data_IF_611090580062
#
_entry.id   IF_611090580062
#
_cell.length_a   1.000
_cell.length_b   1.000
_cell.length_c   1.000
_cell.angle_alpha   90.00
_cell.angle_beta   90.00
_cell.angle_gamma   90.00
#
_symmetry.space_group_name_H-M   'P 1'
#
loop_
_entity.id
_entity.type
_entity.pdbx_description
1 polymer ?
#
# COMPACT_ATOMS: atom_id res chain seq x y z
N UNK A 1 85.26 40.07 2.33
CA UNK A 1 84.22 40.14 1.07
C UNK A 1 83.66 38.55 1.06
N UNK A 2 82.43 38.35 1.62
CA UNK A 2 81.91 37.28 1.78
C UNK A 2 81.16 36.62 0.05
N UNK A 3 81.87 35.68 -0.61
CA UNK A 3 80.96 35.36 -2.02
C UNK A 3 80.00 34.12 -1.35
N UNK A 4 78.83 34.84 -1.66
CA UNK A 4 77.55 33.47 -1.91
C UNK A 4 77.64 32.62 -2.66
N UNK A 5 78.22 31.37 -2.67
CA UNK A 5 77.69 30.66 -3.78
C UNK A 5 76.73 30.00 -4.28
N UNK A 6 75.98 30.61 -5.23
CA UNK A 6 75.10 30.27 -5.77
C UNK A 6 74.69 28.60 -6.06
N UNK A 7 73.73 28.40 -5.54
CA UNK A 7 73.22 26.71 -5.95
C UNK A 7 73.08 26.74 -7.16
N UNK A 8 73.42 25.97 -8.18
CA UNK A 8 73.16 25.58 -9.17
C UNK A 8 71.49 24.90 -9.24
N UNK A 9 70.57 25.66 -9.53
CA UNK A 9 69.05 24.80 -9.82
C UNK A 9 69.19 24.00 -10.72
N UNK A 10 69.17 23.06 -10.73
CA UNK A 10 68.43 21.53 -11.06
C UNK A 10 67.53 22.16 -12.48
N UNK A 11 67.55 21.78 -13.66
CA UNK A 11 66.26 22.18 -14.23
C UNK A 11 65.89 21.23 -14.16
N UNK A 12 64.28 21.45 -13.74
CA UNK A 12 63.50 20.49 -13.58
C UNK A 12 62.32 20.45 -14.72
N UNK A 13 62.88 20.29 -15.79
CA UNK A 13 62.28 20.04 -17.34
C UNK A 13 61.17 18.39 -17.33
N UNK A 14 59.79 18.35 -17.69
CA UNK A 14 59.17 17.67 -17.82
C UNK A 14 58.21 16.92 -16.97
N UNK A 15 58.25 16.91 -15.84
CA UNK A 15 58.06 16.02 -14.82
C UNK A 15 56.71 16.77 -13.81
N UNK A 16 56.19 18.27 -14.55
CA UNK A 16 55.29 19.22 -13.91
C UNK A 16 54.22 18.49 -14.44
N UNK A 17 54.65 19.11 -15.38
CA UNK A 17 53.43 18.32 -16.65
C UNK A 17 52.75 17.17 -16.95
N UNK A 18 53.61 16.05 -16.36
CA UNK A 18 52.72 14.38 -15.68
C UNK A 18 52.28 14.74 -15.44
N UNK A 19 52.50 15.55 -13.72
CA UNK A 19 51.71 15.56 -12.24
C UNK A 19 51.12 16.00 -12.86
N UNK A 20 50.57 17.01 -13.35
CA UNK A 20 49.84 18.21 -13.69
C UNK A 20 48.86 17.70 -14.46
N UNK A 21 49.00 16.87 -15.48
CA UNK A 21 47.72 15.98 -15.94
C UNK A 21 46.82 15.00 -15.33
N UNK A 22 48.36 14.34 -14.43
CA UNK A 22 47.52 13.24 -13.49
C UNK A 22 46.06 13.50 -12.73
N UNK A 23 46.64 15.03 -11.63
CA UNK A 23 45.66 15.34 -10.85
C UNK A 23 44.76 15.93 -11.92
N UNK A 24 44.75 16.17 -12.98
CA UNK A 24 43.75 17.13 -13.99
C UNK A 24 42.45 16.14 -14.16
N UNK A 25 43.23 14.70 -14.50
CA UNK A 25 42.36 13.35 -14.73
C UNK A 25 41.62 12.64 -13.52
N UNK A 26 42.45 12.87 -12.05
CA UNK A 26 42.00 12.30 -11.13
C UNK A 26 40.67 13.29 -10.74
N UNK A 27 40.71 14.71 -10.83
CA UNK A 27 39.61 15.14 -10.26
C UNK A 27 38.25 15.16 -11.70
N UNK A 28 38.59 15.05 -12.54
CA UNK A 28 37.23 14.92 -13.82
C UNK A 28 37.35 13.95 -13.51
N UNK A 29 37.80 12.42 -13.15
CA UNK A 29 36.99 11.41 -12.73
C UNK A 29 36.27 11.48 -11.21
N UNK A 30 36.79 11.89 -10.13
CA UNK A 30 36.04 12.29 -9.30
C UNK A 30 35.04 13.52 -9.69
N UNK A 31 34.68 14.04 -10.60
CA UNK A 31 33.37 14.96 -10.75
C UNK A 31 32.54 14.31 -11.61
N UNK A 32 32.46 13.58 -12.09
CA UNK A 32 31.75 12.15 -12.84
C UNK A 32 31.38 11.40 -11.63
N UNK A 33 31.77 10.96 -10.50
CA UNK A 33 32.07 10.04 -9.86
C UNK A 33 30.50 10.60 -9.22
N UNK A 34 30.87 12.18 -8.52
CA UNK A 34 29.72 12.75 -7.81
C UNK A 34 28.72 13.09 -8.68
N UNK A 35 28.57 13.47 -9.75
CA UNK A 35 27.10 13.71 -10.54
C UNK A 35 26.31 12.28 -10.61
N UNK A 36 27.22 11.27 -10.99
CA UNK A 36 26.33 9.95 -10.97
C UNK A 36 25.27 9.84 -9.85
N UNK A 37 26.65 9.69 -8.65
CA UNK A 37 26.16 9.54 -7.41
C UNK A 37 24.48 10.60 -7.22
N UNK A 38 24.91 12.02 -7.49
CA UNK A 38 23.77 12.59 -6.94
C UNK A 38 22.27 12.58 -8.17
N UNK A 39 22.86 11.55 -9.46
CA UNK A 39 21.42 11.14 -10.51
C UNK A 39 21.03 9.98 -9.56
N UNK A 40 21.80 8.80 -9.24
CA UNK A 40 20.93 7.92 -8.66
C UNK A 40 19.64 8.20 -7.16
N UNK A 41 20.80 9.19 -6.53
CA UNK A 41 20.06 9.63 -5.36
C UNK A 41 18.73 10.32 -5.61
N UNK A 42 18.72 11.10 -6.75
CA UNK A 42 17.69 11.97 -7.06
C UNK A 42 16.43 10.68 -7.23
N UNK A 43 16.74 9.94 -8.70
CA UNK A 43 16.01 9.03 -9.02
C UNK A 43 15.03 8.06 -7.59
N UNK A 44 15.87 7.89 -7.12
CA UNK A 44 15.61 6.67 -5.69
C UNK A 44 14.81 7.53 -4.60
N UNK A 45 15.26 8.82 -4.44
CA UNK A 45 14.11 9.75 -4.06
C UNK A 45 12.70 10.03 -4.54
N UNK A 46 12.87 10.15 -6.48
CA UNK A 46 11.52 10.45 -6.92
C UNK A 46 10.52 9.00 -6.78
N UNK A 47 11.14 7.95 -6.93
CA UNK A 47 10.62 6.83 -6.79
C UNK A 47 9.78 6.35 -5.51
N UNK A 48 10.59 7.27 -4.08
CA UNK A 48 9.78 6.87 -3.32
C UNK A 48 8.76 8.02 -3.06
N UNK A 49 9.00 9.15 -2.90
CA UNK A 49 8.02 10.06 -2.94
C UNK A 49 6.89 9.68 -3.79
N UNK A 50 6.79 8.54 -5.17
CA UNK A 50 5.32 8.29 -5.42
C UNK A 50 5.05 7.33 -4.79
N UNK A 51 5.72 6.40 -4.42
CA UNK A 51 4.96 5.19 -3.50
C UNK A 51 4.42 6.33 -2.23
N UNK A 52 4.87 6.91 -1.52
CA UNK A 52 4.51 7.46 -0.61
C UNK A 52 3.28 8.23 -0.78
N UNK A 53 3.08 8.80 -2.53
CA UNK A 53 2.04 9.59 -2.91
C UNK A 53 0.84 8.84 -3.03
N UNK A 54 1.06 7.54 -3.80
CA UNK A 54 0.46 6.62 -4.26
C UNK A 54 -0.32 6.05 -2.86
N UNK A 55 0.22 5.70 -1.50
CA UNK A 55 -0.06 5.42 -0.45
C UNK A 55 -0.98 6.22 0.10
N UNK A 56 -1.37 7.42 0.35
CA UNK A 56 -2.01 8.73 0.61
C UNK A 56 -2.74 8.51 -0.25
N UNK A 57 -2.55 8.57 -1.22
CA UNK A 57 -3.89 8.92 -2.09
C UNK A 57 -4.78 7.43 -2.03
N UNK A 58 -4.39 6.19 -2.06
CA UNK A 58 -4.77 4.68 -1.47
C UNK A 58 -5.65 4.84 0.11
N UNK A 59 -5.57 5.87 1.01
CA UNK A 59 -6.13 5.82 1.97
C UNK A 59 -7.41 6.90 1.68
N UNK A 60 -7.45 8.04 0.66
CA UNK A 60 -9.06 8.40 0.36
C UNK A 60 -9.68 7.36 -0.48
N UNK A 61 -9.29 5.93 -1.06
CA UNK A 61 -10.08 5.22 -1.44
C UNK A 61 -10.50 4.19 -1.00
N UNK A 62 -9.92 3.56 0.26
CA UNK A 62 -10.09 3.40 1.68
C UNK A 62 -11.18 4.03 2.24
N UNK A 63 -11.20 5.14 2.77
CA UNK A 63 -12.20 6.06 3.27
C UNK A 63 -13.34 6.16 2.62
N UNK A 64 -13.50 5.98 0.98
CA UNK A 64 -14.39 6.32 0.37
C UNK A 64 -15.26 4.63 0.72
N UNK A 65 -14.47 3.64 0.32
CA UNK A 65 -15.24 2.53 0.25
C UNK A 65 -15.95 1.89 2.24
N UNK A 66 -15.14 2.73 2.66
CA UNK A 66 -15.71 2.88 4.55
C UNK A 66 -16.96 3.74 4.31
N UNK A 67 -17.16 4.68 3.98
CA UNK A 67 -18.23 5.24 3.71
C UNK A 67 -19.46 4.73 3.11
N UNK A 68 -18.93 3.96 2.10
CA UNK A 68 -20.08 3.30 1.50
C UNK A 68 -20.33 2.56 2.42
N UNK A 69 -20.10 1.54 3.02
CA UNK A 69 -20.33 0.65 3.84
C UNK A 69 -21.20 1.15 4.95
N UNK A 70 -20.58 2.51 5.54
CA UNK A 70 -21.20 3.01 6.97
C UNK A 70 -23.07 3.27 6.12
N UNK A 71 -23.12 4.07 4.93
CA UNK A 71 -23.98 4.33 5.01
C UNK A 71 -25.35 3.45 4.01
N UNK A 72 -24.39 2.14 3.76
CA UNK A 72 -25.54 1.26 3.16
C UNK A 72 -25.92 0.60 4.56
N UNK A 73 -25.12 0.09 5.52
CA UNK A 73 -25.41 -0.29 6.93
C UNK A 73 -26.69 0.55 7.46
N UNK A 74 -26.83 1.21 7.51
CA UNK A 74 -27.75 2.83 8.23
C UNK A 74 -28.74 2.67 7.33
N UNK A 75 -28.82 3.02 5.85
CA UNK A 75 -29.83 2.76 5.28
C UNK A 75 -30.89 1.47 4.61
N UNK A 76 -30.23 0.16 4.46
CA UNK A 76 -30.37 -0.97 4.35
C UNK A 76 -29.25 -2.41 4.06
N UNK A 77 -28.84 -2.89 5.77
CA UNK A 77 -28.21 -3.97 6.12
C UNK A 77 -28.32 -5.15 5.07
N UNK A 78 -29.66 -5.57 4.59
CA UNK A 78 -29.30 -6.50 3.87
C UNK A 78 -29.08 -6.13 2.11
N UNK A 79 -29.16 -4.77 1.85
CA UNK A 79 -28.22 -4.94 0.33
C UNK A 79 -27.33 -4.73 0.12
N UNK A 80 -26.46 -5.21 1.78
CA UNK A 80 -25.03 -6.13 1.57
C UNK A 80 -24.82 -7.50 1.29
N UNK A 81 -26.15 -8.39 1.31
CA UNK A 81 -26.21 -9.69 0.95
C UNK A 81 -26.05 -9.94 -0.35
N UNK A 82 -26.64 -9.09 -1.43
CA UNK A 82 -25.58 -9.10 -2.70
C UNK A 82 -25.17 -8.53 -3.29
N UNK A 83 -24.69 -8.87 -4.56
CA UNK A 83 -23.30 -7.91 -5.13
C UNK A 83 -24.13 -6.97 -5.44
N UNK A 84 -23.21 -5.73 -5.54
CA UNK A 84 -23.81 -4.22 -6.12
C UNK A 84 -22.21 -3.64 -7.19
N UNK A 85 -22.52 -4.03 -8.54
CA UNK A 85 -21.06 -3.98 -9.32
C UNK A 85 -21.23 -2.60 -9.60
N UNK A 86 -22.21 -1.88 -9.43
CA UNK A 86 -22.56 -0.19 -9.87
C UNK A 86 -21.35 0.19 -8.80
N UNK A 87 -21.76 -0.11 -7.69
CA UNK A 87 -20.58 0.88 -6.27
C UNK A 87 -19.38 -0.33 -5.90
N UNK A 88 -19.09 -1.31 -7.19
CA UNK A 88 -17.93 -2.15 -7.15
C UNK A 88 -17.99 -3.29 -5.78
N UNK A 89 -19.14 -3.22 -4.96
CA UNK A 89 -19.11 -4.25 -3.85
C UNK A 89 -19.53 -5.51 -4.30
N UNK A 90 -18.92 -6.86 -3.54
CA UNK A 90 -19.10 -7.95 -3.97
C UNK A 90 -19.56 -8.87 -2.53
N UNK A 91 -20.45 -9.17 -2.53
CA UNK A 91 -20.98 -10.05 -1.56
C UNK A 91 -19.96 -11.06 -1.15
N UNK A 92 -19.44 -12.02 -2.43
CA UNK A 92 -18.45 -13.14 -1.81
C UNK A 92 -17.19 -12.55 -2.08
N UNK A 93 -15.87 -13.42 -1.05
CA UNK A 93 -14.54 -13.01 -1.37
C UNK A 93 -14.35 -14.08 -2.46
N UNK A 94 -13.86 -13.33 -3.56
CA UNK A 94 -13.53 -13.55 -4.85
C UNK A 94 -11.99 -14.32 -4.80
N UNK A 95 -11.86 -15.60 -4.74
CA UNK A 95 -10.25 -16.16 -4.87
C UNK A 95 -9.89 -15.91 -5.88
N UNK A 96 -8.62 -15.95 -6.50
CA UNK A 96 -7.87 -15.73 -8.03
C UNK A 96 -8.62 -14.87 -8.66
N UNK A 97 -9.12 -13.54 -7.77
CA UNK A 97 -9.12 -12.42 -8.86
C UNK A 97 -7.46 -11.66 -9.13
N UNK A 98 -7.24 -11.31 -10.01
CA UNK A 98 -6.14 -11.54 -10.59
C UNK A 98 -5.88 -9.46 -10.85
N UNK A 99 -6.04 -9.22 -9.81
CA UNK A 99 -5.88 -7.75 -9.61
C UNK A 99 -4.67 -6.78 -10.38
N UNK A 100 -3.51 -7.35 -10.25
CA UNK A 100 -1.99 -7.24 -10.69
C UNK A 100 -2.14 -7.29 -12.15
N UNK A 101 -3.32 -7.99 -12.89
CA UNK A 101 -3.29 -8.55 -14.59
C UNK A 101 -2.05 -9.53 -15.01
N UNK A 102 -1.43 -10.51 -14.04
CA UNK A 102 -0.57 -11.57 -14.25
C UNK A 102 -1.61 -12.35 -14.75
N UNK A 103 -2.44 -12.53 -15.20
CA UNK A 103 -3.34 -13.60 -15.47
C UNK A 103 -3.94 -13.52 -17.39
N UNK A 104 -4.39 -14.17 -18.05
CA UNK A 104 -5.25 -14.12 -19.46
C UNK A 104 -6.31 -13.24 -19.05
N UNK A 105 -6.69 -13.05 -17.88
CA UNK A 105 -8.06 -12.62 -17.64
C UNK A 105 -7.94 -12.08 -16.41
N UNK A 106 -7.19 -10.55 -16.44
CA UNK A 106 -6.80 -9.57 -15.52
C UNK A 106 -8.52 -9.33 -14.73
N UNK A 107 -8.40 -8.79 -13.60
CA UNK A 107 -9.94 -7.81 -13.10
C UNK A 107 -9.81 -6.53 -13.83
N UNK A 108 -10.99 -6.13 -14.62
CA UNK A 108 -11.45 -5.38 -15.21
C UNK A 108 -11.95 -3.95 -14.43
N UNK A 109 -10.98 -3.09 -14.05
CA UNK A 109 -11.15 -2.05 -13.35
C UNK A 109 -11.54 -0.90 -13.87
N UNK A 110 -11.60 -1.12 -15.01
CA UNK A 110 -12.70 0.23 -15.57
C UNK A 110 -14.19 -0.41 -15.52
N UNK A 111 -14.68 -1.47 -15.70
CA UNK A 111 -15.75 -1.57 -15.54
C UNK A 111 -16.38 -2.41 -14.10
N UNK A 112 -15.59 -2.61 -13.34
CA UNK A 112 -15.74 -3.73 -12.30
C UNK A 112 -15.58 -3.36 -11.00
N UNK A 113 -14.85 -1.79 -10.93
CA UNK A 113 -14.49 -0.67 -9.95
C UNK A 113 -15.26 0.86 -9.54
N UNK A 114 -15.28 1.01 -8.48
CA UNK A 114 -15.81 2.49 -8.34
C UNK A 114 -14.33 3.57 -8.49
N UNK A 115 -14.51 4.59 -9.18
CA UNK A 115 -13.53 4.99 -9.28
C UNK A 115 -13.96 6.26 -8.58
N UNK A 116 -13.07 6.50 -7.01
CA UNK A 116 -13.20 7.58 -6.59
C UNK A 116 -13.13 9.09 -6.55
N UNK A 117 -11.81 9.28 -7.63
CA UNK A 117 -11.43 10.64 -8.41
C UNK A 117 -9.57 10.58 -8.63
N UNK A 118 -9.62 11.68 -9.37
CA UNK A 118 -7.92 11.63 -9.25
C UNK A 118 -7.61 13.36 -8.43
N UNK A 119 -6.50 12.81 -7.70
CA UNK A 119 -5.79 13.72 -6.62
C UNK A 119 -4.96 14.92 -7.41
N UNK A 120 -4.42 15.80 -6.72
CA UNK A 120 -3.83 16.91 -7.11
C UNK A 120 -2.47 16.71 -7.82
N UNK A 121 -2.03 15.43 -7.62
CA UNK A 121 -0.71 14.84 -7.62
C UNK A 121 -0.87 14.13 -9.60
N UNK A 122 -2.22 13.92 -9.85
CA UNK A 122 -2.92 12.95 -10.69
C UNK A 122 -2.52 11.62 -10.64
N UNK A 123 -2.81 11.19 -9.29
CA UNK A 123 -3.25 9.70 -9.48
C UNK A 123 -4.82 9.26 -9.32
N UNK A 124 -5.07 8.78 -10.71
CA UNK A 124 -6.26 8.00 -10.21
C UNK A 124 -6.91 7.08 -9.19
N UNK A 125 -7.35 7.03 -8.70
CA UNK A 125 -7.68 5.84 -7.11
C UNK A 125 -9.28 5.58 -8.07
N UNK A 126 -8.97 4.35 -7.45
CA UNK A 126 -10.28 3.31 -7.95
C UNK A 126 -10.32 2.15 -6.75
N UNK A 127 -11.64 1.82 -5.97
CA UNK A 127 -10.93 0.71 -5.23
C UNK A 127 -12.29 -0.60 -5.70
N UNK A 128 -12.12 -1.53 -4.85
CA UNK A 128 -13.15 -2.75 -5.31
C UNK A 128 -13.51 -2.95 -3.53
N UNK A 129 -14.61 -3.49 -3.32
CA UNK A 129 -14.78 -3.98 -1.91
C UNK A 129 -15.72 -5.51 -2.23
N UNK A 130 -15.15 -6.45 -1.22
CA UNK A 130 -15.49 -7.74 -0.91
C UNK A 130 -15.75 -7.80 0.42
N UNK A 131 -17.08 -8.87 0.34
CA UNK A 131 -17.14 -9.28 1.90
C UNK A 131 -16.15 -10.52 1.83
N UNK A 132 -15.75 -10.54 3.30
CA UNK A 132 -15.11 -12.32 3.34
C UNK A 132 -16.22 -13.00 3.82
N UNK A 133 -16.78 -13.40 3.01
CA UNK A 133 -17.96 -14.41 2.94
C UNK A 133 -17.83 -15.53 1.58
N UNK A 134 -18.20 -16.92 1.68
CA UNK A 134 -17.70 -18.05 0.97
C UNK A 134 -19.08 -18.14 -0.32
N UNK A 135 -20.71 -17.38 0.23
CA UNK A 135 -21.58 -17.27 -1.05
C UNK A 135 -21.83 -16.49 -0.17
N UNK A 136 -22.98 -15.57 -1.02
CA UNK A 136 -23.77 -14.38 -1.13
C UNK A 136 -25.42 -15.02 -0.27
N UNK A 137 -26.39 -13.90 0.53
CA UNK A 137 -27.09 -13.70 0.98
C UNK A 137 -26.43 -13.48 2.72
N UNK A 138 -27.39 -13.75 3.69
CA UNK A 138 -27.61 -12.99 4.53
C UNK A 138 -25.98 -13.55 5.50
N UNK A 139 -25.71 -13.17 6.60
CA UNK A 139 -24.57 -13.69 7.35
C UNK A 139 -24.46 -14.38 8.03
N UNK A 140 -25.22 -15.04 8.32
CA UNK A 140 -26.24 -16.01 9.43
C UNK A 140 -26.76 -17.38 8.56
N UNK A 141 -26.92 -17.47 7.27
CA UNK A 141 -26.81 -18.17 6.19
C UNK A 141 -26.44 -19.13 6.16
N UNK A 142 -26.94 -20.80 6.10
CA UNK A 142 -26.09 -21.68 6.19
C UNK A 142 -25.21 -21.67 4.69
N UNK A 143 -24.09 -21.47 4.85
CA UNK A 143 -23.10 -21.96 3.65
C UNK A 143 -22.38 -20.17 3.74
N UNK A 144 -22.91 -19.41 4.22
CA UNK A 144 -22.30 -18.22 3.89
C UNK A 144 -20.81 -18.00 4.49
N UNK A 145 -20.47 -18.80 6.05
CA UNK A 145 -18.66 -18.63 6.31
C UNK A 145 -17.83 -17.68 6.25
N UNK A 146 -18.83 -16.26 6.89
CA UNK A 146 -18.13 -15.46 6.80
C UNK A 146 -16.96 -15.48 7.73
N UNK A 147 -16.17 -14.77 6.98
CA UNK A 147 -14.82 -14.21 7.95
C UNK A 147 -15.66 -13.56 9.38
N UNK A 148 -15.43 -13.37 10.33
CA UNK A 148 -16.27 -12.87 11.65
C UNK A 148 -14.90 -12.70 12.71
N UNK A 149 -15.08 -11.59 13.14
CA UNK A 149 -14.59 -10.68 14.46
C UNK A 149 -15.36 -11.75 15.28
N UNK A 150 -14.26 -12.72 15.92
CA UNK A 150 -14.75 -13.21 17.34
C UNK A 150 -14.93 -11.50 18.58
N UNK A 151 -16.22 -11.21 18.59
CA UNK A 151 -16.38 -9.80 20.18
C UNK A 151 -15.64 -10.68 21.10
N UNK A 152 -15.43 -10.73 22.05
CA UNK A 152 -15.29 -11.35 23.19
C UNK A 152 -16.11 -11.60 23.66
N UNK A 153 -17.26 -12.18 23.50
CA UNK A 153 -18.65 -12.37 24.23
C UNK A 153 -18.46 -13.76 24.20
N UNK A 154 -19.01 -14.10 25.70
CA UNK A 154 -18.37 -15.50 26.14
C UNK A 154 -18.05 -16.45 25.63
N UNK A 155 -17.70 -17.59 25.14
CA UNK A 155 -17.53 -18.87 24.56
C UNK A 155 -18.12 -19.56 25.91
N UNK A 156 -19.57 -19.92 25.34
CA UNK A 156 -20.01 -21.26 26.23
C UNK A 156 -19.25 -22.49 25.91
N UNK A 157 -18.29 -22.44 26.02
CA UNK A 157 -17.16 -23.45 26.26
C UNK A 157 -17.80 -24.77 27.11
N UNK A 158 -18.45 -25.34 27.04
CA UNK A 158 -18.52 -26.92 28.25
C UNK A 158 -17.14 -27.12 28.59
N UNK A 159 -16.61 -26.45 29.14
CA UNK A 159 -15.53 -27.00 29.90
C UNK A 159 -15.36 -26.87 31.53
N UNK A 160 -15.43 -27.83 32.23
CA UNK A 160 -15.80 -27.43 33.20
C UNK A 160 -14.27 -27.15 34.05
N UNK A 161 -14.33 -26.35 34.05
CA UNK A 161 -13.38 -25.68 35.69
C UNK A 161 -14.69 -24.78 36.18
N UNK A 162 -14.88 -25.90 37.37
CA UNK A 162 -15.66 -25.03 38.81
C UNK A 162 -14.50 -24.38 39.80
N UNK A 163 -13.99 -23.75 39.62
CA UNK A 163 -13.35 -22.50 40.47
C UNK A 163 -13.09 -21.22 40.10
N UNK A 164 -14.90 -20.70 40.10
CA UNK A 164 -15.23 -19.16 40.58
C UNK A 164 -16.52 -18.69 40.62
N UNK A 165 -17.52 -19.20 41.63
CA UNK A 165 -18.62 -18.45 41.78
C UNK A 165 -18.88 -16.77 41.54
N UNK A 166 -18.78 -16.60 40.63
CA UNK A 166 -19.24 -14.92 40.66
C UNK A 166 -20.09 -15.33 38.96
N UNK A 167 -21.34 -15.75 39.51
CA UNK A 167 -22.47 -16.03 38.15
C UNK A 167 -22.38 -14.92 37.53
N UNK A 168 -21.57 -14.29 36.63
CA UNK A 168 -22.07 -13.01 35.61
C UNK A 168 -22.77 -13.83 34.20
N UNK A 169 -23.47 -14.67 34.22
CA UNK A 169 -23.97 -15.25 33.10
C UNK A 169 -25.10 -15.11 32.58
N UNK A 170 -25.38 -13.59 33.51
CA UNK A 170 -26.44 -12.82 32.54
C UNK A 170 -26.08 -11.89 31.67
N UNK A 171 -24.77 -11.44 31.60
CA UNK A 171 -24.38 -10.40 30.89
C UNK A 171 -24.05 -11.75 29.20
N UNK A 172 -25.21 -11.79 28.86
CA UNK A 172 -24.70 -12.41 27.28
C UNK A 172 -24.26 -10.99 27.14
N UNK A 173 -23.61 -10.33 26.63
CA UNK A 173 -22.97 -9.36 25.31
C UNK A 173 -23.84 -10.21 24.41
N UNK A 174 -24.27 -9.25 23.54
CA UNK A 174 -25.05 -10.01 22.28
C UNK A 174 -23.81 -10.22 21.65
N UNK A 175 -23.43 -11.42 20.82
CA UNK A 175 -22.17 -11.68 19.88
C UNK A 175 -22.62 -10.76 19.19
N UNK A 176 -22.03 -9.64 18.48
CA UNK A 176 -22.02 -8.91 17.36
C UNK A 176 -21.47 -9.56 16.49
N UNK A 177 -21.80 -10.14 15.33
CA UNK A 177 -21.10 -10.92 14.45
C UNK A 177 -20.46 -9.89 13.76
N UNK A 178 -19.42 -9.34 13.75
CA UNK A 178 -19.07 -8.23 12.82
C UNK A 178 -18.39 -9.22 11.99
N UNK A 179 -18.51 -9.07 10.08
CA UNK A 179 -17.85 -9.64 9.29
C UNK A 179 -16.84 -8.29 9.10
N UNK A 180 -15.79 -9.35 8.00
CA UNK A 180 -14.78 -8.42 7.48
C UNK A 180 -15.33 -7.89 6.05
N UNK A 181 -14.67 -6.95 5.65
CA UNK A 181 -14.30 -6.34 4.21
C UNK A 181 -13.38 -6.14 3.60
N UNK A 182 -12.69 -6.68 2.76
CA UNK A 182 -11.61 -6.76 2.14
C UNK A 182 -11.86 -5.29 0.99
N UNK A 183 -11.14 -4.47 1.46
CA UNK A 183 -10.74 -3.26 0.42
C UNK A 183 -9.98 -3.53 -0.36
N UNK A 184 -9.95 -3.28 -1.87
CA UNK A 184 -8.35 -3.18 -2.71
C UNK A 184 -8.37 -2.10 -3.72
N UNK A 185 -7.57 -1.16 -3.24
CA UNK A 185 -7.35 -0.33 -3.75
C UNK A 185 -6.52 0.32 -4.87
N UNK A 186 -6.77 0.17 -6.09
CA UNK A 186 -5.26 0.82 -7.23
C UNK A 186 -5.74 1.82 -7.14
N UNK A 187 -4.20 2.76 -7.37
CA UNK A 187 -3.81 4.07 -7.72
C UNK A 187 -3.09 3.93 -9.03
N UNK A 188 -3.45 4.70 -9.83
CA UNK A 188 -2.91 4.48 -11.28
C UNK A 188 -1.93 6.13 -11.16
N UNK A 189 -1.14 6.16 -10.97
CA UNK A 189 0.29 7.47 -10.60
C UNK A 189 0.23 7.63 -12.07
N UNK A 190 0.81 9.23 -11.70
CA UNK A 190 1.74 9.53 -12.83
C UNK A 190 3.17 9.10 -13.88
N UNK A 191 2.63 8.84 -14.99
CA UNK A 191 3.56 7.62 -16.04
C UNK A 191 3.53 6.31 -16.46
N UNK A 192 2.17 5.57 -15.61
CA UNK A 192 1.81 4.67 -15.41
C UNK A 192 2.18 3.77 -14.28
N UNK A 193 2.81 4.55 -12.87
CA UNK A 193 3.17 3.76 -11.69
C UNK A 193 1.88 3.12 -11.83
N UNK A 194 1.74 1.91 -11.25
CA UNK A 194 0.74 1.34 -10.90
C UNK A 194 0.80 0.56 -9.17
N UNK A 195 0.12 1.04 -8.42
CA UNK A 195 -0.09 0.82 -6.77
C UNK A 195 -1.27 0.07 -6.56
N UNK A 196 -1.11 -1.19 -5.57
CA UNK A 196 -1.91 -1.66 -5.08
C UNK A 196 -2.21 -1.48 -3.64
N UNK A 197 -2.92 -1.42 -2.99
CA UNK A 197 -3.10 -1.45 -1.05
C UNK A 197 -4.57 -2.02 -1.01
N UNK A 198 -4.15 -2.88 0.02
CA UNK A 198 -5.69 -3.73 0.74
C UNK A 198 -5.36 -3.51 1.98
N UNK A 199 -6.78 -3.35 2.65
CA UNK A 199 -6.99 -3.24 4.32
C UNK A 199 -8.29 -3.92 4.24
N UNK A 200 -8.28 -4.55 5.40
CA UNK A 200 -9.61 -5.36 6.49
C UNK A 200 -10.57 -3.59 6.73
N UNK A 201 -11.76 -3.61 6.74
CA UNK A 201 -12.51 -3.16 7.18
C UNK A 201 -13.70 -4.08 7.92
N UNK A 202 -14.21 -3.46 9.09
CA UNK A 202 -15.05 -4.18 9.93
C UNK A 202 -16.67 -2.94 10.53
#
# INVERSE_FOLDING_TARGET
MNRIARVPRKAQRGVILFVALIVLVAMTLTGIALIRSVDTNVLVAGNLAFRQGATAAADWGIESARVYLKTTVVANKAALDNDNPAAAYYSTWQSGLDLVGTTTTPFNWSGASQLVGTDSAGNEVRYVLHRMCEASGATTAAGANCVKASGSGGTTGADGSTKATVSYSTLALPSSTIVYYRVTVRVLGPRNTLSFVQAMLK
#
